data_IF_135840185304
#
_entry.id   IF_135840185304
#
_cell.length_a   1.000
_cell.length_b   1.000
_cell.length_c   1.000
_cell.angle_alpha   90.00
_cell.angle_beta   90.00
_cell.angle_gamma   90.00
#
_symmetry.space_group_name_H-M   'P 1'
#
loop_
_entity.id
_entity.type
_entity.pdbx_description
1 polymer ?
#
# COMPACT_ATOMS: atom_id res chain seq x y z
N UNK A 1 18.15 18.76 8.48
CA UNK A 1 19.75 20.02 8.08
C UNK A 1 19.18 19.92 6.36
N UNK A 2 18.50 20.62 5.74
CA UNK A 2 18.36 21.27 4.54
C UNK A 2 17.20 22.66 4.01
N UNK A 3 17.19 23.52 4.46
CA UNK A 3 16.01 24.18 5.14
C UNK A 3 16.69 25.79 5.08
N UNK A 4 17.71 25.96 4.77
CA UNK A 4 18.32 27.04 5.25
C UNK A 4 18.63 28.05 3.50
N UNK A 5 18.68 27.82 2.41
CA UNK A 5 18.84 28.47 1.64
C UNK A 5 17.46 29.02 0.58
N UNK A 6 16.59 29.57 1.28
CA UNK A 6 15.57 30.71 0.77
C UNK A 6 15.75 31.59 1.02
N UNK A 7 15.51 32.90 0.55
CA UNK A 7 15.74 34.13 1.19
C UNK A 7 14.33 34.63 2.26
N UNK A 8 14.75 35.15 3.22
CA UNK A 8 13.49 35.40 4.42
C UNK A 8 12.30 36.16 4.17
N UNK A 9 12.46 37.07 3.38
CA UNK A 9 11.05 37.02 2.57
C UNK A 9 9.82 36.18 1.96
N UNK A 10 10.36 35.38 1.90
CA UNK A 10 9.63 34.30 0.97
C UNK A 10 9.33 33.20 2.48
N UNK A 11 9.90 32.63 3.44
CA UNK A 11 9.81 32.21 4.44
C UNK A 11 8.47 32.92 5.39
N UNK A 12 9.17 34.56 5.36
CA UNK A 12 7.90 34.81 6.34
C UNK A 12 6.24 35.25 5.53
N UNK A 13 5.94 35.48 4.34
CA UNK A 13 5.14 35.23 3.74
C UNK A 13 4.63 33.82 3.59
N UNK A 14 5.06 31.98 3.61
CA UNK A 14 4.76 31.15 4.07
C UNK A 14 4.38 31.05 5.60
N UNK A 15 4.94 31.64 6.17
CA UNK A 15 5.01 31.71 7.78
C UNK A 15 3.37 32.42 8.11
N UNK A 16 3.20 33.29 7.33
CA UNK A 16 2.21 34.60 7.93
C UNK A 16 1.24 33.73 7.09
N UNK A 17 1.14 32.84 5.66
CA UNK A 17 0.18 31.90 5.57
C UNK A 17 -0.49 30.61 6.21
N UNK A 18 0.80 30.41 6.84
CA UNK A 18 0.91 28.97 7.86
C UNK A 18 -0.17 29.10 8.68
N UNK A 19 0.07 30.81 9.67
CA UNK A 19 -0.61 31.11 10.55
C UNK A 19 -2.06 31.97 10.13
N UNK A 20 -2.48 31.96 9.24
CA UNK A 20 -3.59 32.36 8.71
C UNK A 20 -4.58 31.10 8.31
N UNK A 21 -3.82 30.47 8.39
CA UNK A 21 -4.82 28.58 7.75
C UNK A 21 -4.26 28.07 9.55
N UNK A 22 -5.12 28.34 10.31
CA UNK A 22 -5.01 27.86 11.87
C UNK A 22 -4.59 26.28 11.31
N UNK A 23 -3.64 26.01 12.00
CA UNK A 23 -3.41 24.40 11.91
C UNK A 23 -4.17 23.60 10.60
N UNK A 24 -3.73 23.12 9.58
CA UNK A 24 -4.11 22.62 8.47
C UNK A 24 -3.70 21.33 8.58
N UNK A 25 -2.85 20.98 10.03
CA UNK A 25 -2.69 19.32 10.15
C UNK A 25 -4.10 18.44 10.63
N UNK A 26 -5.42 19.38 10.44
CA UNK A 26 -7.02 18.77 9.96
C UNK A 26 -7.66 18.72 8.67
N UNK A 27 -6.42 18.61 7.56
CA UNK A 27 -7.03 18.29 6.02
C UNK A 27 -6.78 16.97 6.04
N UNK A 28 -7.47 16.19 7.12
CA UNK A 28 -8.16 14.90 6.49
C UNK A 28 -9.17 14.91 5.51
N UNK A 29 -8.86 14.55 4.32
CA UNK A 29 -9.59 14.82 2.73
C UNK A 29 -10.80 14.89 3.21
N UNK A 30 -11.82 15.74 3.22
CA UNK A 30 -13.69 16.05 3.75
C UNK A 30 -14.18 15.03 2.96
N UNK A 31 -13.91 13.62 3.74
CA UNK A 31 -14.14 12.37 3.03
C UNK A 31 -16.16 12.02 3.15
N UNK A 32 -16.48 13.04 3.90
CA UNK A 32 -17.76 12.93 4.19
C UNK A 32 -19.12 13.28 3.25
N UNK A 33 -18.47 13.63 2.05
CA UNK A 33 -19.35 14.04 1.37
C UNK A 33 -19.77 13.71 -0.42
N UNK A 34 -18.66 12.35 -0.39
CA UNK A 34 -18.78 11.94 -1.56
C UNK A 34 -18.18 10.19 -1.97
N UNK A 35 -18.98 9.59 -1.10
CA UNK A 35 -18.33 7.79 -0.74
C UNK A 35 -19.57 7.48 -2.24
N UNK A 36 -18.68 6.99 -3.32
CA UNK A 36 -19.11 6.52 -4.25
C UNK A 36 -19.99 5.16 -4.05
N UNK A 37 -19.58 4.26 -3.13
CA UNK A 37 -20.01 3.38 -2.40
C UNK A 37 -20.93 3.29 -1.25
N UNK A 38 -21.55 2.66 -0.87
CA UNK A 38 -22.35 2.28 0.71
C UNK A 38 -20.91 1.98 1.40
N UNK A 39 -21.20 1.60 2.75
CA UNK A 39 -20.68 1.29 3.64
C UNK A 39 -21.04 -0.45 3.55
N UNK A 40 -21.74 -0.97 2.72
CA UNK A 40 -22.08 -2.33 2.58
C UNK A 40 -21.37 -2.64 1.79
N UNK A 41 -21.60 -1.60 0.94
CA UNK A 41 -20.40 -2.68 -0.61
C UNK A 41 -18.91 -1.96 -0.59
N UNK A 42 -18.49 -1.52 0.69
CA UNK A 42 -16.79 -1.25 0.45
C UNK A 42 -16.92 -2.32 1.29
N UNK A 43 -17.40 -2.57 2.40
CA UNK A 43 -16.97 -4.16 3.02
C UNK A 43 -16.89 -5.02 1.94
N UNK A 44 -18.14 -5.36 1.28
CA UNK A 44 -17.71 -6.54 0.59
C UNK A 44 -16.43 -6.24 -0.33
N UNK A 45 -16.26 -5.16 -1.38
CA UNK A 45 -15.12 -5.02 -1.88
C UNK A 45 -13.70 -5.10 -1.02
N UNK A 46 -13.62 -4.96 0.06
CA UNK A 46 -12.51 -5.12 0.89
C UNK A 46 -12.20 -6.76 1.29
N UNK A 47 -13.66 -7.62 1.42
CA UNK A 47 -13.48 -8.96 1.76
C UNK A 47 -13.07 -9.76 0.47
N UNK A 48 -13.41 -9.40 -0.91
CA UNK A 48 -13.16 -9.42 -2.14
C UNK A 48 -11.83 -9.56 -2.26
N UNK A 49 -11.19 -8.37 -2.48
CA UNK A 49 -9.60 -7.82 -2.28
C UNK A 49 -8.78 -8.84 -1.03
N UNK A 50 -9.40 -8.82 -0.06
CA UNK A 50 -8.85 -10.22 0.80
C UNK A 50 -8.41 -11.18 0.29
N UNK A 51 -9.81 -11.76 -0.23
CA UNK A 51 -9.80 -13.43 -0.23
C UNK A 51 -8.76 -13.38 -1.51
N UNK A 52 -8.92 -12.48 -2.47
CA UNK A 52 -7.91 -12.40 -3.36
C UNK A 52 -6.49 -12.68 -3.38
N UNK A 53 -6.04 -11.47 -2.34
CA UNK A 53 -4.50 -11.75 -1.68
C UNK A 53 -4.37 -13.00 -0.80
N UNK A 54 -5.16 -13.58 -0.12
CA UNK A 54 -4.90 -14.67 0.53
C UNK A 54 -4.98 -16.34 -0.50
N UNK A 55 -5.33 -15.91 -1.50
CA UNK A 55 -5.30 -16.94 -2.84
C UNK A 55 -4.13 -16.40 -3.26
N UNK A 56 -2.86 -15.72 -3.36
CA UNK A 56 -1.87 -15.44 -4.23
C UNK A 56 -2.02 -14.93 -5.62
N UNK A 57 -3.25 -14.30 -5.67
CA UNK A 57 -4.48 -13.32 -6.55
C UNK A 57 -4.37 -12.05 -6.10
N UNK A 58 -3.17 -11.19 -5.39
CA UNK A 58 -3.01 -9.82 -5.07
C UNK A 58 -3.24 -9.03 -5.99
N UNK A 59 -4.63 -7.84 -6.14
CA UNK A 59 -4.93 -7.28 -6.66
C UNK A 59 -3.92 -5.69 -6.62
N UNK A 60 -3.43 -5.02 -7.75
CA UNK A 60 -2.41 -4.14 -7.88
C UNK A 60 -3.12 -3.40 -7.51
N UNK A 61 -2.66 -1.60 -7.37
CA UNK A 61 -3.34 -0.40 -7.61
C UNK A 61 -4.03 -0.17 -8.63
N UNK A 62 -3.89 -0.47 -9.97
CA UNK A 62 -4.23 -0.15 -11.21
C UNK A 62 -5.77 -1.26 -11.36
N UNK A 63 -5.09 -2.58 -10.83
CA UNK A 63 -6.76 -3.60 -10.92
C UNK A 63 -7.60 -3.21 -9.88
N UNK A 64 -7.19 -2.78 -9.00
CA UNK A 64 -8.25 -2.54 -8.21
C UNK A 64 -8.84 -1.14 -8.57
N UNK A 65 -8.45 -0.59 -9.37
CA UNK A 65 -9.10 0.78 -9.70
C UNK A 65 -10.12 0.68 -10.70
N UNK A 66 -9.74 -0.70 -11.67
CA UNK A 66 -10.35 -1.12 -12.68
C UNK A 66 -11.47 -2.29 -12.43
N UNK A 67 -11.41 -2.20 -11.53
CA UNK A 67 -12.38 -3.63 -10.72
C UNK A 67 -13.94 -2.48 -10.17
N UNK A 68 -13.09 -1.24 -9.29
CA UNK A 68 -13.80 -0.38 -8.98
C UNK A 68 -14.85 0.21 -9.51
N UNK A 69 -14.16 0.43 -11.17
CA UNK A 69 -14.80 0.75 -12.16
C UNK A 69 -15.95 0.11 -12.98
N UNK A 70 -15.66 -1.55 -12.57
CA UNK A 70 -16.66 -2.09 -13.55
C UNK A 70 -18.03 -2.36 -12.28
N UNK A 71 -17.74 -2.39 -11.34
CA UNK A 71 -18.53 -2.46 -10.02
C UNK A 71 -20.07 -1.26 -10.16
N UNK A 72 -19.19 -0.17 -10.18
CA UNK A 72 -19.95 1.17 -10.29
C UNK A 72 -20.80 1.04 -11.59
N UNK A 73 -20.39 0.89 -13.06
CA UNK A 73 -20.98 0.87 -13.60
C UNK A 73 -21.71 -0.27 -13.66
N UNK A 74 -21.85 -1.54 -13.45
CA UNK A 74 -22.72 -2.54 -13.20
C UNK A 74 -23.70 -2.30 -12.43
N UNK A 75 -23.51 -1.74 -11.02
CA UNK A 75 -24.45 -0.92 -9.94
C UNK A 75 -25.15 -0.14 -10.50
N UNK A 76 -25.18 0.83 -11.50
CA UNK A 76 -25.33 2.27 -12.41
C UNK A 76 -25.29 3.38 -11.00
N UNK A 77 -23.92 2.96 -10.28
CA UNK A 77 -24.26 4.26 -9.00
C UNK A 77 -23.19 5.68 -9.32
N UNK A 78 -23.77 6.58 -9.13
CA UNK A 78 -23.56 7.98 -9.05
C UNK A 78 -21.34 7.99 -8.81
N UNK A 79 -21.17 8.34 -10.42
CA UNK A 79 -19.40 8.59 -10.25
C UNK A 79 -19.09 9.50 -10.94
N UNK A 80 -18.04 10.71 -10.98
CA UNK A 80 -17.37 11.39 -11.10
C UNK A 80 -17.00 11.22 -12.93
N UNK A 81 -17.13 12.22 -13.48
CA UNK A 81 -17.05 12.31 -15.10
C UNK A 81 -15.58 11.86 -15.66
N UNK A 82 -15.13 12.39 -14.79
CA UNK A 82 -13.29 12.00 -15.19
C UNK A 82 -12.96 10.08 -14.83
N UNK A 83 -14.42 9.53 -14.26
CA UNK A 83 -13.61 7.72 -14.32
C UNK A 83 -14.22 7.15 -15.50
N UNK A 84 -15.55 8.15 -16.34
CA UNK A 84 -15.51 7.52 -17.64
C UNK A 84 -14.69 7.89 -18.48
N UNK A 85 -14.18 8.78 -18.18
CA UNK A 85 -13.28 9.48 -19.61
C UNK A 85 -11.75 8.63 -19.48
N UNK A 86 -11.59 7.98 -18.42
CA UNK A 86 -10.61 7.21 -17.77
C UNK A 86 -10.54 5.65 -17.64
N UNK A 87 -11.89 5.56 -17.62
CA UNK A 87 -12.11 4.26 -17.65
C UNK A 87 -11.50 3.01 -16.26
N UNK A 88 -11.57 3.94 -15.02
CA UNK A 88 -11.04 3.39 -13.86
C UNK A 88 -11.54 4.56 -12.51
N UNK A 89 -11.44 4.47 -11.68
CA UNK A 89 -11.50 5.37 -10.57
C UNK A 89 -10.20 6.46 -10.40
N UNK A 90 -10.20 7.18 -10.00
CA UNK A 90 -9.65 8.43 -9.37
C UNK A 90 -8.54 7.63 -8.28
N UNK A 91 -6.79 8.12 -8.41
CA UNK A 91 -6.05 7.87 -7.44
C UNK A 91 -6.66 8.82 -5.98
N UNK A 92 -7.12 9.70 -6.12
CA UNK A 92 -7.55 10.29 -4.68
C UNK A 92 -8.74 9.54 -4.02
N UNK A 93 -9.58 8.73 -4.62
CA UNK A 93 -10.69 7.77 -4.20
C UNK A 93 -10.13 6.77 -4.08
N UNK A 94 -9.11 6.00 -4.17
CA UNK A 94 -8.36 5.14 -3.65
C UNK A 94 -7.52 5.40 -2.80
N UNK A 95 -7.04 6.71 -2.64
CA UNK A 95 -6.22 6.73 -1.10
C UNK A 95 -7.43 7.11 -0.09
N UNK A 96 -8.63 7.50 -0.47
CA UNK A 96 -9.54 7.45 0.60
C UNK A 96 -10.25 6.29 1.22
N UNK A 97 -10.38 5.50 0.15
CA UNK A 97 -10.45 4.11 0.85
C UNK A 97 -9.39 2.95 1.31
N UNK A 98 -8.41 3.54 0.91
CA UNK A 98 -7.28 3.22 2.06
C UNK A 98 -6.76 3.46 3.15
N UNK A 99 -7.71 4.68 3.10
CA UNK A 99 -7.32 5.25 4.33
C UNK A 99 -8.72 4.54 5.80
N UNK A 100 -9.39 4.72 5.19
CA UNK A 100 -11.06 4.06 5.78
C UNK A 100 -10.70 2.71 5.99
N UNK A 101 -9.68 1.79 4.91
CA UNK A 101 -9.47 0.34 5.20
C UNK A 101 -8.13 0.09 5.83
N UNK A 102 -7.51 0.58 6.69
CA UNK A 102 -6.72 -0.12 7.13
C UNK A 102 -5.66 -1.00 7.42
N UNK A 103 -7.12 -2.16 7.62
CA UNK A 103 -6.18 -3.66 6.72
C UNK A 103 -5.79 -3.85 5.63
N UNK A 104 -6.62 -2.98 4.34
CA UNK A 104 -5.69 -3.21 3.33
C UNK A 104 -4.64 -2.62 2.77
N UNK A 105 -3.27 -3.56 2.58
CA UNK A 105 -2.32 -3.01 1.99
C UNK A 105 -1.94 -3.35 0.14
N UNK A 106 -2.09 -2.41 -0.69
CA UNK A 106 -2.22 -2.52 -1.66
C UNK A 106 -0.68 -2.66 -2.14
N UNK A 107 0.19 -3.41 -2.37
CA UNK A 107 1.17 -3.65 -3.39
C UNK A 107 1.38 -3.85 -4.16
N UNK A 108 2.61 -3.71 -4.86
CA UNK A 108 2.89 -4.71 -6.30
C UNK A 108 3.37 -5.77 -6.29
N UNK A 109 2.78 -7.15 -5.94
CA UNK A 109 3.39 -8.37 -6.03
C UNK A 109 5.08 -8.68 -6.72
N UNK A 110 5.81 -8.59 -6.04
CA UNK A 110 7.03 -9.33 -6.55
C UNK A 110 6.09 -10.51 -7.32
N UNK A 111 7.42 -10.77 -8.64
CA UNK A 111 7.06 -12.13 -9.28
C UNK A 111 7.40 -13.06 -8.87
N UNK A 112 6.76 -13.98 -7.61
CA UNK A 112 7.05 -14.92 -6.99
C UNK A 112 6.39 -15.93 -7.75
N UNK A 113 7.05 -17.26 -7.94
CA UNK A 113 6.70 -18.63 -8.90
C UNK A 113 5.78 -18.78 -7.67
N UNK A 114 4.66 -20.01 -8.44
CA UNK A 114 3.98 -20.22 -7.38
C UNK A 114 4.70 -21.85 -6.33
N UNK A 115 6.10 -22.46 -7.61
CA UNK A 115 6.88 -23.39 -6.59
C UNK A 115 7.34 -22.43 -5.93
N UNK A 116 8.07 -21.06 -5.58
CA UNK A 116 8.96 -20.80 -4.62
C UNK A 116 7.71 -20.15 -3.85
N UNK A 117 6.98 -19.79 -3.40
CA UNK A 117 5.59 -19.87 -2.32
C UNK A 117 5.27 -21.34 -1.80
N UNK A 118 5.39 -22.40 -2.40
CA UNK A 118 4.95 -24.03 -1.95
C UNK A 118 6.02 -24.40 -1.25
N UNK A 119 6.96 -24.34 -1.67
CA UNK A 119 8.60 -24.42 -1.28
C UNK A 119 8.80 -24.08 0.06
N UNK A 120 8.40 -22.72 0.75
CA UNK A 120 8.67 -21.97 1.77
C UNK A 120 7.62 -22.29 2.67
N UNK A 121 7.73 -23.80 2.70
CA UNK A 121 7.03 -24.37 4.12
C UNK A 121 7.81 -24.69 5.45
N UNK A 122 7.31 -25.03 6.51
CA UNK A 122 7.93 -25.46 7.91
C UNK A 122 8.89 -26.36 7.48
N UNK A 123 8.32 -27.18 7.18
CA UNK A 123 9.41 -28.52 7.06
C UNK A 123 10.50 -28.72 6.06
N UNK A 124 10.60 -27.80 4.69
CA UNK A 124 12.09 -27.06 3.98
C UNK A 124 12.50 -26.00 5.15
N UNK A 125 11.69 -25.17 5.52
CA UNK A 125 12.30 -23.99 6.69
C UNK A 125 13.06 -24.99 7.51
N UNK A 126 12.55 -25.21 8.26
CA UNK A 126 13.04 -26.78 9.53
C UNK A 126 14.59 -27.05 8.86
N UNK A 127 14.16 -27.80 7.54
CA UNK A 127 15.44 -28.75 7.09
C UNK A 127 16.63 -27.72 6.77
N UNK A 128 16.61 -26.29 6.00
CA UNK A 128 17.51 -25.63 5.35
C UNK A 128 17.94 -24.92 7.03
N UNK A 129 17.14 -24.95 8.33
CA UNK A 129 18.03 -23.71 9.07
C UNK A 129 19.05 -25.20 10.15
N UNK A 130 18.26 -26.30 9.83
CA UNK A 130 18.76 -27.59 10.51
C UNK A 130 20.29 -28.06 9.56
N UNK A 131 20.28 -27.84 8.35
CA UNK A 131 21.83 -28.11 7.37
C UNK A 131 22.46 -26.45 7.80
N UNK A 132 21.79 -25.71 7.51
CA UNK A 132 22.55 -24.34 8.39
C UNK A 132 23.62 -24.17 9.54
N UNK A 133 22.98 -24.83 10.50
CA UNK A 133 23.64 -25.09 11.87
C UNK A 133 25.02 -25.93 11.84
N UNK A 134 24.52 -27.05 11.48
CA UNK A 134 25.43 -28.04 10.54
C UNK A 134 26.61 -27.67 9.55
N UNK A 135 26.21 -26.67 9.00
CA UNK A 135 27.79 -26.29 8.18
C UNK A 135 28.09 -25.11 8.84
N UNK A 136 27.46 -24.14 9.94
CA UNK A 136 28.39 -23.14 10.84
C UNK A 136 28.65 -23.79 11.84
N UNK A 137 28.77 -25.27 12.39
CA UNK A 137 29.14 -26.20 13.52
C UNK A 137 30.75 -26.35 13.03
N UNK A 138 30.34 -27.24 11.76
CA UNK A 138 31.45 -27.89 10.66
C UNK A 138 32.54 -26.60 10.48
N UNK A 139 32.30 -25.09 9.84
CA UNK A 139 32.93 -24.12 10.03
C UNK A 139 33.64 -23.79 11.04
N UNK A 140 34.67 -23.83 11.31
CA UNK A 140 35.04 -23.03 13.15
C UNK A 140 35.41 -21.74 12.63
N UNK A 141 33.91 -20.84 12.31
CA UNK A 141 34.02 -19.15 11.43
C UNK A 141 34.38 -19.05 12.95
N UNK A 142 35.67 -17.88 13.31
CA UNK A 142 36.56 -17.39 13.74
C UNK A 142 35.31 -15.84 14.06
N UNK A 143 34.89 -15.19 15.07
CA UNK A 143 34.08 -14.20 14.85
C UNK A 143 34.71 -13.00 14.58
N UNK A 144 35.72 -13.51 13.78
CA UNK A 144 36.43 -11.74 13.25
C UNK A 144 35.85 -11.79 11.84
N UNK A 145 35.91 -12.69 10.82
CA UNK A 145 35.40 -13.02 9.75
C UNK A 145 33.75 -11.95 9.13
N UNK A 146 33.12 -11.70 10.09
CA UNK A 146 31.92 -11.26 9.91
C UNK A 146 31.08 -10.23 9.42
N UNK A 147 32.65 -9.22 10.00
CA UNK A 147 32.01 -7.69 9.94
C UNK A 147 32.54 -6.89 8.81
N UNK A 148 33.58 -7.84 7.68
CA UNK A 148 33.71 -7.01 6.83
C UNK A 148 33.15 -7.16 4.87
N UNK A 149 31.78 -8.00 5.54
CA UNK A 149 31.04 -7.68 4.66
C UNK A 149 29.83 -6.56 4.18
N UNK A 150 30.19 -5.69 4.66
CA UNK A 150 28.59 -4.68 4.75
C UNK A 150 29.60 -3.48 4.38
#
# INVERSE_FOLDING_TARGET
>A
MLLNTLPCRSQLHYIKEFRAWGDITRLGPNTEHDTVFKPQEEVELTNNILTGSNMFYGLTSKATRHLVYEMVVVDNLHFPVSWKASKKDGRDWLIGFMVHNSKLSLRKPEATSMARGTSFNRHNVATFIKNLEEVYRSIKVIPFNVYYLY
#
